data_IF_225775941783
#
_entry.id   IF_225775941783
#
_cell.length_a   1.000
_cell.length_b   1.000
_cell.length_c   1.000
_cell.angle_alpha   90.00
_cell.angle_beta   90.00
_cell.angle_gamma   90.00
#
_symmetry.space_group_name_H-M   'P 1'
#
loop_
_entity.id
_entity.type
_entity.pdbx_description
1 polymer ?
#
# COMPACT_ATOMS: atom_id res chain seq x y z
N UNK A 1 0.41 39.78 27.75
CA UNK A 1 0.34 40.26 26.92
C UNK A 1 -0.18 39.87 25.48
N UNK A 2 -0.89 40.98 24.98
CA UNK A 2 -2.24 40.49 23.73
C UNK A 2 -1.46 39.87 22.24
N UNK A 3 -2.47 39.94 21.13
CA UNK A 3 -3.73 39.76 21.64
C UNK A 3 -3.71 38.93 19.78
N UNK A 4 -4.82 38.35 19.43
CA UNK A 4 -5.25 38.13 17.72
C UNK A 4 -6.76 37.62 17.84
N UNK A 5 -7.34 39.26 17.53
CA UNK A 5 -8.46 39.30 16.81
C UNK A 5 -9.56 38.45 16.84
N UNK A 6 -11.10 38.34 16.95
CA UNK A 6 -12.33 38.29 16.12
C UNK A 6 -12.88 39.03 14.88
N UNK A 7 -13.02 38.75 13.85
CA UNK A 7 -13.98 39.42 13.07
C UNK A 7 -13.32 39.29 11.79
N UNK A 8 -14.33 39.11 10.58
CA UNK A 8 -15.35 39.11 9.90
C UNK A 8 -16.30 37.94 9.25
N UNK A 9 -17.31 37.84 9.66
CA UNK A 9 -18.29 36.73 9.04
C UNK A 9 -18.62 37.36 7.35
N UNK A 10 -18.66 36.35 6.61
CA UNK A 10 -19.70 37.13 5.81
C UNK A 10 -20.96 35.58 4.98
N UNK A 11 -21.99 36.00 5.17
CA UNK A 11 -22.81 35.35 4.96
C UNK A 11 -22.97 35.10 3.43
N UNK A 12 -23.59 33.84 2.94
CA UNK A 12 -24.09 33.70 1.63
C UNK A 12 -23.93 32.27 0.93
N UNK A 13 -24.77 31.81 1.71
CA UNK A 13 -25.53 30.57 0.11
C UNK A 13 -25.72 29.42 0.84
N UNK A 14 -27.16 28.84 1.92
CA UNK A 14 -27.38 27.50 2.46
C UNK A 14 -27.62 27.13 0.41
N UNK A 15 -27.24 25.61 0.41
CA UNK A 15 -28.51 24.36 0.26
C UNK A 15 -27.76 23.42 0.17
N UNK A 16 -27.89 22.48 0.90
CA UNK A 16 -28.28 21.06 0.22
C UNK A 16 -27.03 20.08 0.38
N UNK A 17 -27.09 18.99 1.09
CA UNK A 17 -27.75 17.71 0.98
C UNK A 17 -26.28 17.51 1.49
N UNK A 18 -25.64 16.76 3.24
CA UNK A 18 -25.99 15.57 3.65
C UNK A 18 -24.86 14.51 2.44
N UNK A 19 -24.34 13.88 2.72
CA UNK A 19 -23.07 12.61 1.86
C UNK A 19 -21.59 13.21 1.70
N UNK A 20 -20.91 14.06 2.30
CA UNK A 20 -19.24 13.63 2.37
C UNK A 20 -19.28 12.48 2.20
N UNK A 21 -19.67 11.52 1.24
CA UNK A 21 -19.36 10.36 0.23
C UNK A 21 -17.94 10.25 0.55
N UNK A 22 -17.14 10.43 1.37
CA UNK A 22 -16.00 10.19 1.88
C UNK A 22 -15.46 8.47 1.89
N UNK A 23 -15.16 7.63 0.47
CA UNK A 23 -14.59 6.90 0.57
C UNK A 23 -13.82 6.58 1.92
N UNK A 24 -13.96 5.51 2.75
CA UNK A 24 -13.15 5.65 3.79
C UNK A 24 -11.95 5.39 3.70
N UNK A 25 -10.91 6.21 3.23
CA UNK A 25 -9.61 6.06 3.26
C UNK A 25 -8.87 6.55 4.08
N UNK A 26 -9.54 7.40 5.24
CA UNK A 26 -9.60 7.90 5.97
C UNK A 26 -8.81 6.93 7.39
N UNK A 27 -8.98 5.93 7.31
CA UNK A 27 -8.66 4.77 8.33
C UNK A 27 -7.25 4.07 8.04
N UNK A 28 -6.83 3.97 6.83
CA UNK A 28 -5.35 3.56 6.51
C UNK A 28 -4.28 4.26 6.44
N UNK A 29 -3.34 4.19 7.34
CA UNK A 29 -2.17 4.38 7.59
C UNK A 29 -0.90 4.03 6.96
N UNK A 30 -1.31 2.22 6.95
CA UNK A 30 0.21 1.47 6.42
C UNK A 30 -0.23 0.26 5.95
N UNK A 31 0.24 -0.19 4.95
CA UNK A 31 0.57 -1.55 4.44
C UNK A 31 1.20 -2.79 5.68
N UNK A 32 0.93 -3.73 5.79
CA UNK A 32 1.76 -4.90 6.09
C UNK A 32 1.81 -5.74 4.59
N UNK A 33 2.81 -6.23 4.43
CA UNK A 33 3.01 -7.57 3.32
C UNK A 33 3.87 -8.08 4.20
N UNK A 34 3.51 -9.66 3.98
CA UNK A 34 4.18 -11.36 4.25
C UNK A 34 4.20 -11.87 3.35
N UNK A 35 5.35 -13.11 3.58
CA UNK A 35 5.18 -14.04 2.69
C UNK A 35 5.32 -15.28 3.45
N UNK A 36 4.82 -16.20 3.02
CA UNK A 36 5.39 -18.18 4.16
C UNK A 36 6.70 -18.36 3.87
N UNK A 37 6.88 -18.31 2.63
CA UNK A 37 8.48 -18.40 2.15
C UNK A 37 9.35 -17.16 1.56
N UNK A 38 9.98 -17.15 2.95
CA UNK A 38 11.24 -15.63 3.35
C UNK A 38 12.18 -16.35 2.61
N UNK A 39 12.62 -17.65 2.29
CA UNK A 39 14.21 -17.92 1.29
C UNK A 39 13.59 -18.69 -0.18
N UNK A 40 13.24 -18.01 -1.21
CA UNK A 40 12.84 -18.87 -2.20
C UNK A 40 13.44 -18.93 -2.68
N UNK A 41 13.59 -20.34 -3.71
CA UNK A 41 15.01 -20.07 -5.03
C UNK A 41 14.68 -19.20 -6.13
N UNK A 42 15.75 -18.84 -6.80
CA UNK A 42 15.85 -18.00 -8.03
C UNK A 42 14.51 -18.33 -9.15
N UNK A 43 13.78 -17.86 -9.55
CA UNK A 43 12.71 -17.89 -10.33
C UNK A 43 11.17 -18.35 -9.51
N UNK A 44 11.58 -18.71 -8.11
CA UNK A 44 10.43 -18.87 -7.43
C UNK A 44 9.27 -18.38 -7.59
N UNK A 45 7.97 -18.45 -7.38
CA UNK A 45 6.85 -17.41 -7.54
C UNK A 45 6.87 -17.79 -6.27
N UNK A 46 6.32 -16.42 -5.79
CA UNK A 46 6.14 -16.46 -3.62
C UNK A 46 4.87 -16.10 -3.93
N UNK A 47 3.85 -15.95 -2.52
CA UNK A 47 2.31 -15.47 -2.23
C UNK A 47 2.66 -14.14 -1.40
N UNK A 48 2.29 -12.99 -1.99
CA UNK A 48 2.14 -11.79 -0.91
C UNK A 48 1.01 -12.20 0.18
N UNK A 49 1.11 -11.31 1.07
CA UNK A 49 -0.06 -11.22 1.65
C UNK A 49 -0.27 -10.24 2.36
N UNK A 50 -0.84 -9.16 1.99
CA UNK A 50 -1.37 -7.80 2.40
C UNK A 50 -2.51 -7.74 3.48
N UNK A 51 -2.22 -6.61 4.12
CA UNK A 51 -2.89 -6.09 4.91
C UNK A 51 -2.82 -4.57 5.22
N UNK A 52 -3.84 -3.99 5.08
CA UNK A 52 -4.72 -2.24 5.14
C UNK A 52 -4.89 -2.69 6.71
N UNK A 53 -3.86 -1.32 7.51
CA UNK A 53 -3.98 -0.76 9.24
C UNK A 53 -3.88 0.44 9.22
N UNK A 54 -4.47 0.82 10.16
CA UNK A 54 -4.62 1.95 11.32
C UNK A 54 -3.35 1.95 11.60
N UNK A 55 -3.19 3.44 12.27
CA UNK A 55 -2.23 3.89 12.99
C UNK A 55 -1.69 2.70 14.54
N UNK A 56 -2.65 1.93 15.33
CA UNK A 56 -2.95 1.17 15.81
C UNK A 56 -2.05 0.01 15.68
N UNK A 57 -2.18 -0.13 13.80
CA UNK A 57 -1.66 -1.28 13.74
C UNK A 57 -3.31 -2.44 13.87
N UNK A 58 -4.36 -2.32 13.79
CA UNK A 58 -5.41 -2.73 13.96
C UNK A 58 -5.44 -2.95 12.07
N UNK A 59 -6.56 -4.11 12.05
CA UNK A 59 -6.95 -4.27 10.11
C UNK A 59 -8.26 -3.43 9.94
N UNK A 60 -8.06 -2.36 8.96
CA UNK A 60 -9.30 -1.85 8.25
C UNK A 60 -9.58 -2.42 7.44
N UNK A 61 -11.07 -3.10 7.41
CA UNK A 61 -11.71 -4.10 6.73
C UNK A 61 -12.40 -3.59 5.99
N UNK A 62 -12.67 -2.35 5.47
CA UNK A 62 -13.59 -1.35 4.43
C UNK A 62 -12.85 -0.84 3.67
N UNK A 63 -11.31 -0.94 3.50
CA UNK A 63 -10.63 -0.76 2.52
C UNK A 63 -10.86 -1.15 1.24
N UNK A 64 -10.87 -0.57 0.23
CA UNK A 64 -11.49 -0.42 -1.15
C UNK A 64 -10.45 0.09 -2.30
N UNK A 65 -9.50 0.78 -1.99
CA UNK A 65 -8.80 1.20 -3.26
C UNK A 65 -7.72 0.32 -3.41
N UNK A 66 -7.05 1.04 -4.89
CA UNK A 66 -6.09 0.22 -5.72
C UNK A 66 -4.61 0.24 -5.03
N UNK A 67 -3.85 -0.76 -4.77
CA UNK A 67 -2.56 -0.47 -4.44
C UNK A 67 -1.49 -1.08 -5.56
N UNK A 68 -0.35 -0.20 -5.59
CA UNK A 68 1.26 -0.75 -6.37
C UNK A 68 2.03 -1.16 -5.56
N UNK A 69 2.67 -2.47 -6.15
CA UNK A 69 4.30 -2.72 -5.63
C UNK A 69 5.37 -1.90 -6.02
N UNK A 70 5.64 -1.34 -4.84
CA UNK A 70 7.35 -1.17 -5.04
C UNK A 70 8.63 -2.15 -4.58
N UNK A 71 8.98 -2.62 -5.66
CA UNK A 71 9.99 -3.45 -5.33
C UNK A 71 11.81 -2.99 -4.68
N UNK A 72 12.36 -3.30 -3.79
CA UNK A 72 13.69 -2.96 -3.64
C UNK A 72 14.08 -4.41 -2.94
N UNK A 73 15.47 -3.84 -3.66
CA UNK A 73 16.65 -4.94 -3.48
C UNK A 73 18.01 -4.34 -2.73
N UNK A 74 18.94 -5.40 -1.92
CA UNK A 74 20.08 -5.17 -1.56
C UNK A 74 21.29 -6.46 -2.00
N UNK A 75 21.99 -5.86 -2.45
CA UNK A 75 23.43 -6.76 -2.13
C UNK A 75 24.13 -7.98 -1.01
N UNK A 76 24.55 -8.65 -0.73
CA UNK A 76 25.01 -9.57 0.12
C UNK A 76 26.17 -8.34 1.07
N UNK A 77 26.93 -7.74 0.22
CA UNK A 77 27.49 -6.98 0.48
C UNK A 77 27.52 -5.37 0.63
N UNK A 78 26.19 -4.71 0.42
CA UNK A 78 25.42 -4.09 0.58
C UNK A 78 24.22 -3.63 1.93
N UNK A 79 24.13 -2.54 2.42
CA UNK A 79 23.36 -2.26 3.91
C UNK A 79 22.28 -1.31 3.36
N UNK A 80 22.31 -0.72 2.13
CA UNK A 80 21.72 -0.04 1.05
C UNK A 80 20.37 -0.49 0.71
N UNK A 81 18.89 -0.47 0.82
CA UNK A 81 17.95 -0.75 -0.03
C UNK A 81 17.89 0.21 -1.47
N UNK A 82 17.87 -0.20 -2.53
CA UNK A 82 18.02 -0.12 -3.53
C UNK A 82 16.30 -0.45 -4.65
N UNK A 83 15.50 0.62 -5.19
CA UNK A 83 14.70 0.73 -5.64
C UNK A 83 14.50 -0.45 -7.12
N UNK A 84 13.92 -1.26 -7.63
CA UNK A 84 14.22 -1.49 -8.92
C UNK A 84 12.07 -1.73 -9.26
N UNK A 85 12.46 -1.34 -10.57
CA UNK A 85 11.11 -1.22 -11.50
C UNK A 85 11.69 -3.01 -12.67
N UNK A 86 12.20 -3.21 -12.51
CA UNK A 86 13.23 -3.87 -14.09
C UNK A 86 12.52 -5.93 -14.13
N UNK A 87 12.46 -5.92 -14.58
CA UNK A 87 12.11 -7.73 -15.26
C UNK A 87 13.70 -8.24 -14.98
N UNK A 88 14.54 -7.35 -14.73
CA UNK A 88 15.96 -8.35 -14.41
C UNK A 88 15.88 -8.89 -13.27
N UNK A 89 15.81 -7.74 -12.16
CA UNK A 89 15.33 -8.24 -10.75
C UNK A 89 14.06 -9.18 -9.84
N UNK A 90 13.18 -8.78 -10.35
CA UNK A 90 11.75 -9.65 -10.28
C UNK A 90 11.09 -9.81 -11.35
N UNK A 91 9.86 -10.33 -10.74
CA UNK A 91 8.71 -9.95 -11.97
C UNK A 91 7.37 -10.66 -10.95
N UNK A 92 6.27 -9.69 -11.41
CA UNK A 92 4.70 -9.90 -11.15
C UNK A 92 4.53 -11.17 -11.80
N UNK A 93 3.68 -11.64 -11.30
CA UNK A 93 2.77 -12.42 -12.02
C UNK A 93 1.82 -11.18 -13.26
N UNK A 94 1.01 -11.81 -13.96
CA UNK A 94 0.29 -10.84 -15.19
C UNK A 94 -0.62 -10.56 -14.20
N UNK A 95 -1.30 -11.72 -13.45
CA UNK A 95 -2.52 -10.97 -12.34
C UNK A 95 -2.59 -9.70 -11.76
N UNK A 96 -0.89 -9.03 -11.47
CA UNK A 96 -0.81 -8.25 -10.38
C UNK A 96 0.60 -7.46 -10.92
N UNK A 97 0.39 -6.99 -12.18
CA UNK A 97 1.43 -6.31 -13.18
C UNK A 97 1.04 -5.11 -12.87
N UNK A 98 0.13 -5.04 -12.64
CA UNK A 98 -0.80 -3.17 -12.64
C UNK A 98 -1.19 -3.02 -11.00
N UNK A 99 -0.83 -4.11 -10.17
CA UNK A 99 -0.77 -3.70 -8.34
C UNK A 99 -2.09 -4.49 -8.45
N UNK A 100 -3.26 -4.44 -7.02
CA UNK A 100 -4.11 -4.90 -6.60
C UNK A 100 -5.15 -4.34 -6.53
N UNK A 101 -6.42 -4.24 -6.81
CA UNK A 101 -7.60 -3.69 -6.02
C UNK A 101 -8.84 -3.97 -4.97
N UNK A 102 -8.24 -3.60 -3.89
CA UNK A 102 -8.81 -4.33 -2.94
C UNK A 102 -10.66 -3.92 -2.98
N UNK A 103 -11.40 -5.21 -2.36
CA UNK A 103 -12.79 -5.39 -2.21
C UNK A 103 -12.54 -5.33 -1.08
N UNK A 104 -14.45 -4.83 -0.65
CA UNK A 104 -14.75 -4.98 0.52
C UNK A 104 -14.93 -6.49 0.52
N UNK A 105 -14.93 -7.47 0.33
CA UNK A 105 -15.06 -9.41 0.56
C UNK A 105 -13.73 -9.42 1.04
N UNK A 106 -12.20 -8.43 0.77
CA UNK A 106 -11.02 -9.00 1.25
C UNK A 106 -11.16 -8.61 2.82
N UNK A 107 -12.34 -7.84 3.40
CA UNK A 107 -11.78 -7.37 4.95
C UNK A 107 -10.53 -6.92 5.33
N UNK A 108 -9.93 -6.00 3.82
CA UNK A 108 -8.69 -5.45 4.61
C UNK A 108 -7.36 -6.03 4.56
N UNK A 109 -7.51 -7.59 4.18
CA UNK A 109 -6.80 -8.31 3.99
C UNK A 109 -6.73 -9.45 2.90
N UNK A 110 -5.85 -9.89 1.84
CA UNK A 110 -5.35 -10.72 1.08
C UNK A 110 -4.45 -11.14 0.77
N UNK A 111 -4.59 -12.32 0.07
CA UNK A 111 -3.34 -13.50 -0.15
C UNK A 111 -3.27 -13.46 -1.83
N UNK A 112 -2.48 -12.49 -2.46
CA UNK A 112 -2.15 -12.89 -3.67
C UNK A 112 -1.28 -14.06 -3.82
N UNK A 113 -1.86 -14.96 -5.27
CA UNK A 113 -1.07 -16.17 -5.14
C UNK A 113 0.21 -16.30 -6.23
N UNK A 114 1.23 -16.97 -5.59
CA UNK A 114 2.02 -16.89 -6.72
C UNK A 114 2.78 -15.68 -7.60
N UNK A 115 2.20 -14.33 -6.55
CA UNK A 115 2.51 -12.84 -6.92
C UNK A 115 3.62 -12.53 -7.39
N UNK A 116 5.28 -13.17 -7.04
CA UNK A 116 5.86 -12.17 -7.33
C UNK A 116 7.11 -13.22 -7.45
N UNK A 117 7.72 -13.60 -8.30
CA UNK A 117 9.27 -14.15 -8.24
C UNK A 117 10.81 -12.98 -8.73
N UNK A 118 11.32 -13.82 -7.78
CA UNK A 118 13.11 -13.02 -7.58
C UNK A 118 13.94 -13.66 -8.88
N UNK A 119 14.51 -12.55 -9.40
CA UNK A 119 15.62 -13.27 -10.50
C UNK A 119 17.07 -13.46 -10.41
N UNK A 120 17.46 -12.69 -9.20
CA UNK A 120 18.65 -12.88 -8.72
C UNK A 120 18.54 -12.69 -6.77
N UNK A 121 20.04 -13.53 -6.64
CA UNK A 121 20.06 -14.09 -5.89
C UNK A 121 20.70 -12.95 -4.46
N UNK A 122 19.75 -12.43 -4.14
CA UNK A 122 19.99 -11.05 -3.23
C UNK A 122 18.47 -10.88 -2.26
N UNK A 123 18.96 -10.06 -1.65
CA UNK A 123 17.69 -9.83 -0.30
C UNK A 123 16.88 -8.82 -0.78
N UNK A 124 15.43 -8.95 -0.82
CA UNK A 124 14.36 -8.34 -1.13
C UNK A 124 13.41 -7.57 -0.48
N UNK A 125 13.16 -6.17 -0.64
CA UNK A 125 11.72 -6.37 0.34
C UNK A 125 10.61 -5.26 -0.71
N UNK A 126 9.28 -5.74 -0.55
CA UNK A 126 8.08 -5.05 -1.57
C UNK A 126 7.88 -4.28 -0.50
N UNK A 127 7.29 -2.78 -0.94
CA UNK A 127 6.36 -2.01 -0.02
C UNK A 127 5.11 -2.07 -1.26
N UNK A 128 3.72 -1.81 -0.55
CA UNK A 128 2.43 -1.49 -1.33
C UNK A 128 2.58 0.19 -0.43
N UNK A 129 1.65 0.93 -2.03
CA UNK A 129 1.31 1.68 -1.67
C UNK A 129 -0.08 2.00 -2.29
N UNK A 130 -0.67 3.39 -1.76
CA UNK A 130 -2.30 3.30 -2.44
C UNK A 130 -1.69 4.24 -3.63
N UNK A 131 -2.31 4.11 -4.74
CA UNK A 131 -2.42 4.86 -5.45
C UNK A 131 -2.98 6.39 -5.74
N UNK A 132 -3.73 6.25 -4.91
CA UNK A 132 -4.55 7.53 -5.18
C UNK A 132 -4.30 8.40 -3.69
N UNK A 133 -3.45 7.96 -3.11
CA UNK A 133 -3.11 8.54 -1.29
C UNK A 133 -1.76 8.29 -1.10
N UNK A 134 -0.60 8.87 -1.60
CA UNK A 134 0.65 8.70 -1.33
C UNK A 134 1.15 9.01 0.04
N UNK A 135 0.33 9.83 0.88
CA UNK A 135 0.52 10.16 2.56
C UNK A 135 0.70 8.30 3.36
N UNK A 136 0.13 7.55 2.44
CA UNK A 136 -0.26 6.11 3.24
C UNK A 136 0.93 5.08 2.76
N UNK A 137 1.40 4.91 3.67
CA UNK A 137 3.22 4.13 3.50
C UNK A 137 3.32 2.67 4.17
#
# INVERSE_FOLDING_TARGET
MYDFEEGEWTDGISNNDDDDDDNDAGDVDNFYVTTDDTTPSINQRVDLKIKARDSDNGTVTDYTNAVEFVVYYKTSSSSSWRETTSSTYFELDDDYEDGYDFSSSDDGYVTLTDAIRFKKDYEYKVEVVDEDDEDIL
#
